data_IF_012546378427
#
_entry.id   IF_012546378427
#
_cell.length_a   1.000
_cell.length_b   1.000
_cell.length_c   1.000
_cell.angle_alpha   90.00
_cell.angle_beta   90.00
_cell.angle_gamma   90.00
#
_symmetry.space_group_name_H-M   'P 1'
#
loop_
_entity.id
_entity.type
_entity.pdbx_description
1 polymer ?
#
# COMPACT_ATOMS: atom_id res chain seq x y z
N UNK A 1 7.55 -10.32 -7.32
CA UNK A 1 6.74 -9.80 -5.88
C UNK A 1 7.16 -8.97 -5.42
N UNK A 2 6.78 -7.33 -5.11
CA UNK A 2 7.12 -6.05 -4.62
C UNK A 2 6.45 -5.92 -3.59
N UNK A 3 6.81 -4.62 -2.60
CA UNK A 3 6.45 -4.23 -1.93
C UNK A 3 6.94 -2.47 -1.07
N UNK A 4 5.93 -1.72 -1.11
CA UNK A 4 6.49 -0.45 -0.39
C UNK A 4 7.49 -0.21 0.84
N UNK A 5 6.67 -0.77 1.84
CA UNK A 5 7.04 -1.18 3.51
C UNK A 5 6.73 -2.24 3.70
N UNK A 6 6.66 -2.37 4.76
CA UNK A 6 6.24 -3.45 5.80
C UNK A 6 7.51 -4.00 7.50
N UNK A 7 7.48 -4.64 7.93
CA UNK A 7 7.26 -4.94 9.02
C UNK A 7 9.04 -6.26 8.83
N UNK A 8 10.39 -5.57 8.53
CA UNK A 8 11.14 -7.02 8.85
C UNK A 8 11.44 -7.98 9.99
N UNK A 9 12.04 -9.14 9.77
CA UNK A 9 12.31 -9.57 11.01
C UNK A 9 13.32 -10.93 10.40
N UNK A 10 14.28 -11.29 11.15
CA UNK A 10 15.11 -12.22 10.83
C UNK A 10 14.66 -13.78 11.28
N UNK A 11 14.34 -14.11 10.67
CA UNK A 11 13.88 -15.91 11.09
C UNK A 11 15.00 -16.67 11.52
N UNK A 12 14.52 -18.21 11.66
CA UNK A 12 15.50 -18.92 12.86
C UNK A 12 16.76 -19.26 11.95
N UNK A 13 17.33 -19.46 10.58
CA UNK A 13 18.04 -19.04 9.58
C UNK A 13 18.93 -17.86 9.81
N UNK A 14 18.51 -16.99 10.40
CA UNK A 14 19.39 -15.78 10.62
C UNK A 14 19.12 -14.70 9.21
N UNK A 15 17.90 -15.02 7.97
CA UNK A 15 17.49 -14.84 6.99
C UNK A 15 16.47 -13.47 6.97
N UNK A 16 17.11 -12.39 6.98
CA UNK A 16 15.56 -11.07 6.58
C UNK A 16 14.61 -11.71 5.66
N UNK A 17 13.76 -11.39 6.36
CA UNK A 17 12.16 -11.52 5.89
C UNK A 17 11.25 -10.41 6.01
N UNK A 18 10.74 -10.02 5.16
CA UNK A 18 9.31 -9.40 5.55
C UNK A 18 8.41 -10.44 5.86
N UNK A 19 7.85 -10.12 7.28
CA UNK A 19 6.71 -10.92 8.32
C UNK A 19 5.51 -11.22 7.13
N UNK A 20 5.28 -12.76 7.49
CA UNK A 20 3.75 -13.44 6.75
C UNK A 20 4.25 -13.15 5.43
N UNK A 21 5.09 -13.14 4.30
CA UNK A 21 5.21 -12.64 2.97
C UNK A 21 6.34 -13.78 2.83
N UNK A 22 7.36 -13.63 3.17
CA UNK A 22 8.63 -14.24 3.00
C UNK A 22 9.71 -13.55 2.80
N UNK A 23 11.29 -13.73 2.09
CA UNK A 23 12.30 -13.37 2.41
C UNK A 23 13.06 -12.39 1.35
N UNK A 24 13.28 -11.43 2.08
CA UNK A 24 13.90 -9.62 1.02
C UNK A 24 15.04 -10.15 0.49
N UNK A 25 15.37 -9.90 -0.91
CA UNK A 25 16.54 -10.18 -1.57
C UNK A 25 17.34 -8.71 -1.46
N UNK A 26 18.38 -9.34 -1.55
CA UNK A 26 19.77 -8.34 -1.95
C UNK A 26 19.92 -7.77 -3.30
N UNK A 27 20.51 -6.62 -3.57
CA UNK A 27 20.83 -6.25 -5.23
C UNK A 27 21.47 -7.62 -6.20
N UNK A 28 22.01 -7.97 -5.23
CA UNK A 28 22.88 -9.30 -5.65
C UNK A 28 21.99 -10.44 -5.80
N UNK A 29 20.69 -10.20 -5.44
CA UNK A 29 19.97 -11.29 -5.66
C UNK A 29 19.94 -12.52 -4.95
N UNK A 30 20.80 -12.24 -3.97
CA UNK A 30 21.05 -13.44 -3.03
C UNK A 30 20.41 -12.88 -1.35
N UNK A 31 20.02 -14.14 -0.62
CA UNK A 31 19.48 -13.61 0.55
C UNK A 31 20.64 -13.14 1.73
N UNK A 32 19.76 -12.29 2.22
CA UNK A 32 20.63 -11.11 3.76
C UNK A 32 20.63 -11.62 4.61
N UNK A 33 21.90 -12.61 5.27
CA UNK A 33 21.62 -13.09 6.47
C UNK A 33 22.54 -12.43 7.62
N UNK A 34 21.63 -12.18 8.77
CA UNK A 34 22.20 -11.60 9.56
C UNK A 34 21.97 -11.98 11.17
N UNK A 35 23.21 -11.51 11.84
CA UNK A 35 23.82 -12.69 13.05
C UNK A 35 22.81 -12.77 13.99
N UNK A 36 21.82 -11.48 13.99
CA UNK A 36 20.92 -11.70 15.50
C UNK A 36 19.44 -10.47 14.51
N UNK A 37 18.36 -10.21 15.45
CA UNK A 37 17.64 -9.07 15.35
C UNK A 37 18.06 -7.76 15.41
N UNK A 38 18.74 -7.73 15.30
CA UNK A 38 19.76 -6.32 15.94
C UNK A 38 20.21 -6.43 14.33
N UNK A 39 19.69 -5.32 14.05
CA UNK A 39 20.08 -4.07 12.31
C UNK A 39 19.30 -3.09 12.28
N UNK A 40 20.18 -1.97 11.32
CA UNK A 40 19.03 -1.28 10.83
C UNK A 40 19.37 -0.84 9.06
N UNK A 41 18.53 -0.19 8.91
CA UNK A 41 18.73 -0.10 7.77
C UNK A 41 19.08 1.50 6.98
N UNK A 42 20.42 2.03 6.39
CA UNK A 42 20.46 2.81 5.95
C UNK A 42 19.55 3.87 5.08
N UNK A 43 19.16 5.29 4.20
CA UNK A 43 19.06 5.73 3.85
C UNK A 43 18.99 5.28 1.87
N UNK A 44 20.23 4.10 1.70
CA UNK A 44 20.83 3.77 0.67
C UNK A 44 19.94 2.63 0.72
N UNK A 45 19.46 1.82 1.65
CA UNK A 45 19.18 0.49 2.17
C UNK A 45 19.82 -0.81 1.92
N UNK A 46 21.38 -0.01 2.44
CA UNK A 46 22.17 -0.73 3.56
C UNK A 46 21.97 -1.04 4.81
N UNK A 47 21.79 -2.62 4.85
CA UNK A 47 21.60 -3.25 6.25
C UNK A 47 22.64 -3.35 7.11
N UNK A 48 22.99 -3.39 8.13
CA UNK A 48 24.12 -2.90 9.04
C UNK A 48 23.57 -3.20 10.68
N UNK A 49 24.82 -3.54 11.38
CA UNK A 49 24.60 -3.63 12.87
C UNK A 49 25.06 -2.49 13.80
N UNK A 50 23.52 -1.89 14.26
CA UNK A 50 23.68 -0.25 14.48
C UNK A 50 24.36 -0.63 15.98
N UNK A 51 25.10 -1.52 16.20
CA UNK A 51 26.40 -1.48 17.55
C UNK A 51 27.62 -1.17 17.13
N UNK A 52 27.85 -1.15 15.80
CA UNK A 52 29.47 -1.16 15.19
C UNK A 52 28.98 0.05 14.47
N UNK A 53 29.90 1.51 15.31
CA UNK A 53 29.55 2.69 14.80
C UNK A 53 30.86 3.07 13.91
N UNK A 54 31.18 3.76 13.28
CA UNK A 54 32.25 4.37 12.74
C UNK A 54 32.63 4.05 10.97
N UNK A 55 34.04 4.18 10.85
CA UNK A 55 34.36 3.39 9.37
C UNK A 55 34.42 2.14 9.06
N UNK A 56 34.48 0.89 10.28
CA UNK A 56 34.50 -0.44 10.52
C UNK A 56 32.66 -1.04 10.47
N UNK A 57 31.68 0.06 9.97
CA UNK A 57 30.08 -0.44 9.71
C UNK A 57 30.28 -1.63 8.68
N UNK A 58 30.07 -2.92 9.52
CA UNK A 58 29.83 -4.39 8.47
C UNK A 58 28.33 -4.10 8.03
N UNK A 59 28.41 -4.09 7.19
CA UNK A 59 27.47 -3.85 5.64
C UNK A 59 27.34 -5.70 5.28
N UNK A 60 25.93 -6.02 6.22
CA UNK A 60 25.28 -7.73 5.55
C UNK A 60 24.59 -8.07 4.24
N UNK A 61 24.35 -6.83 3.64
CA UNK A 61 23.81 -6.69 2.21
C UNK A 61 22.98 -5.46 1.90
N UNK A 62 22.35 -4.94 0.92
CA UNK A 62 22.19 -4.04 0.18
C UNK A 62 20.52 -4.41 -0.39
N UNK A 63 19.34 -4.03 0.49
CA UNK A 63 18.26 -4.04 -0.05
C UNK A 63 18.26 -3.69 -1.68
N UNK A 64 16.59 -5.04 -2.23
CA UNK A 64 17.36 -4.70 -4.09
C UNK A 64 16.05 -3.90 -4.47
N UNK A 65 16.28 -2.40 -4.54
CA UNK A 65 15.25 -1.55 -4.55
C UNK A 65 14.82 -1.37 -6.02
N UNK A 66 13.95 -1.25 -6.72
CA UNK A 66 13.31 -1.00 -7.97
C UNK A 66 12.46 0.16 -8.21
N UNK A 67 11.93 0.04 -9.66
CA UNK A 67 11.29 0.97 -10.00
C UNK A 67 10.90 0.45 -11.33
N UNK A 68 9.90 0.81 -11.82
CA UNK A 68 9.21 0.68 -13.03
C UNK A 68 8.98 2.18 -14.09
N UNK A 69 8.29 1.65 -15.15
CA UNK A 69 8.45 2.78 -15.98
C UNK A 69 6.38 3.09 -16.21
N UNK A 70 5.43 1.94 -15.91
CA UNK A 70 4.05 1.90 -15.66
C UNK A 70 3.81 1.62 -14.50
N UNK A 71 3.66 2.32 -13.28
CA UNK A 71 2.89 2.17 -12.20
C UNK A 71 1.30 1.56 -12.29
N UNK A 72 0.61 1.72 -13.82
CA UNK A 72 -0.63 1.72 -13.88
C UNK A 72 -0.16 -0.17 -13.94
N UNK A 73 0.59 -0.92 -14.64
CA UNK A 73 1.04 -2.15 -14.83
C UNK A 73 1.32 -2.72 -13.29
N UNK A 74 0.87 -2.45 -12.25
CA UNK A 74 1.44 -2.94 -11.07
C UNK A 74 0.16 -3.19 -10.67
N UNK A 75 -0.23 -4.85 -10.35
CA UNK A 75 -1.16 -5.15 -9.56
C UNK A 75 -1.06 -5.39 -8.05
N UNK A 76 -1.99 -4.69 -7.62
CA UNK A 76 -2.26 -4.97 -5.56
C UNK A 76 -2.59 -6.28 -5.27
N UNK A 77 -1.60 -7.02 -4.60
CA UNK A 77 -1.86 -8.04 -3.97
C UNK A 77 -2.24 -8.17 -3.05
N UNK A 78 -2.85 -9.38 -1.98
CA UNK A 78 -2.57 -9.06 -0.55
C UNK A 78 -1.41 -8.55 0.51
N UNK A 79 -1.36 -8.28 1.25
CA UNK A 79 -0.71 -8.30 2.38
C UNK A 79 0.44 -6.90 1.89
N UNK A 80 0.07 -5.96 0.93
CA UNK A 80 0.61 -4.62 0.37
C UNK A 80 1.77 -5.21 -0.31
N UNK A 81 1.41 -6.04 -1.05
CA UNK A 81 2.38 -7.00 -2.30
C UNK A 81 1.99 -6.09 -3.53
N UNK A 82 2.39 -5.92 -4.31
CA UNK A 82 2.53 -5.87 -5.63
C UNK A 82 3.13 -6.89 -6.78
N UNK A 83 2.37 -7.49 -7.67
CA UNK A 83 2.81 -8.47 -8.87
C UNK A 83 2.85 -7.08 -10.16
N UNK A 84 4.11 -7.88 -11.01
CA UNK A 84 3.76 -7.06 -12.42
C UNK A 84 4.48 -8.11 -13.37
N UNK A 85 4.31 -7.76 -14.59
CA UNK A 85 5.16 -8.58 -15.71
C UNK A 85 6.17 -7.13 -16.06
N UNK A 86 6.08 -6.67 -15.95
CA UNK A 86 6.80 -5.44 -16.70
C UNK A 86 8.45 -5.41 -16.41
N UNK A 87 9.31 -5.08 -16.54
CA UNK A 87 10.94 -5.32 -16.64
C UNK A 87 11.11 -4.24 -15.37
N UNK A 88 11.65 -4.85 -14.17
CA UNK A 88 12.42 -4.04 -13.36
C UNK A 88 13.31 -2.54 -13.93
N UNK A 89 13.77 -1.42 -13.21
CA UNK A 89 14.29 -0.65 -13.86
C UNK A 89 15.46 -0.53 -12.26
N UNK A 90 16.59 0.34 -12.87
CA UNK A 90 17.42 0.71 -11.71
C UNK A 90 16.97 1.63 -10.39
N UNK A 91 17.27 1.29 -9.98
CA UNK A 91 17.01 2.67 -8.82
C UNK A 91 17.35 3.59 -8.98
N UNK A 92 16.46 4.88 -8.57
CA UNK A 92 16.49 6.22 -9.30
C UNK A 92 17.87 6.77 -7.95
N UNK A 93 18.54 7.47 -8.55
CA UNK A 93 19.53 8.03 -7.38
C UNK A 93 19.10 8.70 -6.01
N UNK A 94 17.34 9.40 -6.02
CA UNK A 94 16.79 10.03 -5.27
C UNK A 94 16.28 9.27 -4.32
N UNK A 95 16.43 7.88 -4.80
CA UNK A 95 15.31 6.77 -3.61
C UNK A 95 15.68 6.41 -2.62
N UNK A 96 15.23 7.08 -1.24
CA UNK A 96 15.52 6.79 -0.03
C UNK A 96 14.78 5.78 0.62
N UNK A 97 15.28 5.24 1.40
CA UNK A 97 14.83 3.99 2.54
C UNK A 97 14.55 4.94 3.73
N UNK A 98 13.18 4.62 4.44
CA UNK A 98 12.98 5.23 5.17
C UNK A 98 12.87 4.22 6.73
N UNK A 99 13.76 4.25 7.35
CA UNK A 99 14.13 2.89 8.37
C UNK A 99 12.85 3.06 9.72
N UNK A 100 12.40 2.80 10.46
CA UNK A 100 11.41 2.69 11.55
C UNK A 100 9.89 3.91 10.83
N UNK A 101 9.94 3.90 9.67
CA UNK A 101 9.06 4.93 8.94
C UNK A 101 7.75 4.50 9.19
N UNK A 102 6.52 4.60 9.26
CA UNK A 102 5.19 4.37 8.23
C UNK A 102 4.66 4.84 7.82
N UNK A 103 4.43 4.79 6.52
CA UNK A 103 3.96 6.16 5.34
C UNK A 103 2.24 5.44 5.94
N UNK A 104 2.33 7.21 6.24
CA UNK A 104 0.74 7.13 6.51
C UNK A 104 -0.36 7.22 5.42
N UNK A 105 -1.64 7.66 5.42
CA UNK A 105 -2.57 7.52 4.68
C UNK A 105 -2.57 8.94 3.88
N UNK A 106 -3.11 9.28 2.89
CA UNK A 106 -2.94 10.40 1.99
C UNK A 106 -4.28 10.80 1.84
N UNK A 107 -5.59 9.93 2.33
CA UNK A 107 -6.80 10.17 2.37
C UNK A 107 -7.52 10.93 3.28
N UNK A 108 -8.11 11.58 3.56
CA UNK A 108 -8.78 12.69 4.81
C UNK A 108 -10.20 11.87 5.25
N UNK A 109 -9.78 10.87 6.22
CA UNK A 109 -11.20 10.37 6.46
C UNK A 109 -12.62 11.11 6.61
N UNK A 110 -12.41 12.04 7.07
CA UNK A 110 -13.36 13.36 7.64
C UNK A 110 -14.33 13.65 6.04
N UNK A 111 -13.16 14.29 5.35
CA UNK A 111 -13.84 14.27 3.52
C UNK A 111 -14.12 13.26 3.34
N UNK A 112 -13.86 12.07 2.80
CA UNK A 112 -15.06 10.80 2.58
C UNK A 112 -15.93 10.65 2.93
N UNK A 113 -15.73 10.72 4.41
CA UNK A 113 -17.01 9.99 5.31
C UNK A 113 -18.07 11.41 4.97
N UNK A 114 -17.66 12.37 4.52
CA UNK A 114 -18.68 13.67 4.17
C UNK A 114 -19.55 13.47 3.11
N UNK A 115 -18.27 13.09 1.98
CA UNK A 115 -18.89 12.86 0.34
C UNK A 115 -20.06 11.69 0.73
N UNK A 116 -19.76 10.79 1.57
CA UNK A 116 -20.36 9.55 1.64
C UNK A 116 -21.36 10.00 2.18
N UNK A 117 -21.56 10.42 3.08
CA UNK A 117 -22.82 10.96 3.61
C UNK A 117 -24.13 11.98 2.65
N UNK A 118 -23.08 12.65 1.62
CA UNK A 118 -23.38 13.65 1.04
C UNK A 118 -24.53 12.88 0.45
N UNK A 119 -23.53 12.33 -0.88
CA UNK A 119 -24.10 11.22 -2.20
C UNK A 119 -25.53 9.70 -1.24
N UNK A 120 -25.51 9.97 0.14
CA UNK A 120 -26.40 8.90 0.39
C UNK A 120 -27.63 9.79 0.71
N UNK A 121 -27.54 11.02 1.27
CA UNK A 121 -28.72 11.69 0.85
C UNK A 121 -29.14 12.75 -0.06
N UNK A 122 -28.62 12.50 -1.30
CA UNK A 122 -28.70 12.68 -3.00
C UNK A 122 -29.70 11.35 -3.18
N UNK A 123 -29.02 10.34 -2.91
CA UNK A 123 -29.60 9.37 -3.59
C UNK A 123 -31.28 9.00 -2.60
N UNK A 124 -30.90 9.40 -1.83
CA UNK A 124 -32.59 9.08 -0.28
C UNK A 124 -33.56 10.41 -0.98
N UNK A 125 -33.04 11.46 -1.46
CA UNK A 125 -33.82 12.67 -1.78
C UNK A 125 -34.38 11.99 -3.44
N UNK A 126 -33.65 11.69 -4.20
CA UNK A 126 -34.21 11.03 -5.42
C UNK A 126 -35.13 9.71 -5.02
N UNK A 127 -34.93 8.97 -4.57
CA UNK A 127 -35.88 8.00 -3.95
C UNK A 127 -37.21 8.63 -3.26
N UNK A 128 -37.02 9.75 -2.78
CA UNK A 128 -38.35 10.22 -2.41
C UNK A 128 -38.84 10.83 -3.32
N UNK A 129 -38.53 11.92 -4.27
CA UNK A 129 -39.06 11.78 -5.79
C UNK A 129 -39.60 10.88 -6.34
N UNK A 130 -38.94 10.03 -6.71
CA UNK A 130 -39.69 9.08 -7.06
C UNK A 130 -41.04 8.42 -6.66
N UNK A 131 -41.36 8.30 -5.49
CA UNK A 131 -42.17 7.86 -4.69
C UNK A 131 -43.26 8.84 -4.70
N UNK A 132 -42.92 10.23 -4.55
CA UNK A 132 -44.06 11.32 -4.53
C UNK A 132 -44.30 11.19 -6.40
N UNK A 133 -43.57 10.83 -7.68
CA UNK A 133 -43.89 11.00 -8.48
C UNK A 133 -45.09 9.77 -9.14
N UNK A 134 -44.50 8.45 -8.23
CA UNK A 134 -45.68 7.47 -8.56
C UNK A 134 -46.96 7.91 -7.75
N UNK A 135 -46.89 8.13 -6.76
CA UNK A 135 -48.23 8.46 -5.88
C UNK A 135 -49.11 9.42 -6.81
N UNK A 136 -47.80 10.57 -7.71
CA UNK A 136 -49.12 11.61 -8.30
C UNK A 136 -49.71 11.01 -9.48
N UNK A 137 -49.31 10.23 -10.10
CA UNK A 137 -49.55 9.42 -11.15
C UNK A 137 -50.74 8.70 -10.61
N UNK A 138 -50.52 7.93 -9.71
CA UNK A 138 -51.48 6.63 -9.41
C UNK A 138 -52.79 7.52 -9.14
N UNK A 139 -52.89 8.75 -8.33
CA UNK A 139 -53.81 9.68 -7.94
C UNK A 139 -54.22 10.15 -9.17
N UNK A 140 -54.03 10.52 -10.45
CA UNK A 140 -54.19 10.90 -11.62
C UNK A 140 -54.99 9.86 -12.10
N UNK A 141 -54.79 8.78 -12.44
CA UNK A 141 -55.00 7.42 -12.72
C UNK A 141 -56.50 7.08 -12.14
N UNK A 142 -55.98 7.32 -10.73
CA UNK A 142 -57.76 7.36 -10.22
C UNK A 142 -58.83 8.03 -10.55
N UNK A 143 -58.64 9.42 -10.55
CA UNK A 143 -59.80 10.64 -10.51
C UNK A 143 -59.57 10.48 -12.21
N UNK A 144 -58.98 10.71 -12.74
CA UNK A 144 -59.39 9.94 -14.53
C UNK A 144 -59.93 8.72 -14.92
N UNK A 145 -59.71 7.71 -14.19
CA UNK A 145 -60.66 6.67 -13.88
C UNK A 145 -62.18 6.17 -13.73
N UNK A 146 -62.31 7.39 -12.78
CA UNK A 146 -63.92 8.03 -12.16
C UNK A 146 -64.89 8.51 -12.43
N UNK A 147 -64.52 8.93 -13.85
CA UNK A 147 -65.39 9.93 -14.84
C UNK A 147 -65.78 8.76 -15.85
#
# INVERSE_FOLDING_TARGET
MYTRGGSFSVNENGVLELAGVGKVQSEEGHDIVLPGDDFAIDVNGAVYDPKITGENRTVYGTLKIVDFNHYEALHKEDNNLFSTSEAELTRPATTTVNWKMLEKSNVNMVEEMTGMMSSQRALQSAAQMLKMYDSVMSKASTDVGRL
#
